data_IF_295103986766
#
_entry.id   IF_295103986766
#
_cell.length_a   1.000
_cell.length_b   1.000
_cell.length_c   1.000
_cell.angle_alpha   90.00
_cell.angle_beta   90.00
_cell.angle_gamma   90.00
#
_symmetry.space_group_name_H-M   'P 1'
#
loop_
_entity.id
_entity.type
_entity.pdbx_description
1 polymer ?
#
# COMPACT_ATOMS: atom_id res chain seq x y z
N UNK A 1 -28.76 19.95 -17.43
CA UNK A 1 -27.11 19.51 -16.63
C UNK A 1 -26.94 18.28 -17.30
N UNK A 2 -25.91 17.75 -17.61
CA UNK A 2 -25.63 16.25 -17.57
C UNK A 2 -25.06 15.66 -16.58
N UNK A 3 -25.73 14.15 -16.63
CA UNK A 3 -25.51 13.70 -15.05
C UNK A 3 -24.06 13.11 -15.43
N UNK A 4 -22.72 13.44 -13.93
CA UNK A 4 -22.06 12.98 -13.70
C UNK A 4 -21.80 11.24 -13.95
N UNK A 5 -20.79 11.00 -15.07
CA UNK A 5 -20.50 9.56 -15.22
C UNK A 5 -20.14 8.70 -14.19
N UNK A 6 -20.87 7.18 -13.82
CA UNK A 6 -20.83 6.42 -13.13
C UNK A 6 -19.27 5.74 -12.39
N UNK A 7 -17.91 6.63 -13.59
CA UNK A 7 -16.87 6.17 -13.44
C UNK A 7 -16.13 6.78 -12.37
N UNK A 8 -16.57 7.49 -11.73
CA UNK A 8 -16.09 7.95 -10.40
C UNK A 8 -16.84 8.05 -9.02
N UNK A 9 -15.92 7.50 -8.19
CA UNK A 9 -16.60 6.79 -6.82
C UNK A 9 -15.43 6.95 -5.81
N UNK A 10 -15.46 6.65 -4.44
CA UNK A 10 -14.50 6.16 -3.56
C UNK A 10 -15.03 5.34 -2.60
N UNK A 11 -14.22 3.77 -2.49
CA UNK A 11 -14.22 3.18 -0.98
C UNK A 11 -13.32 3.07 -0.03
N UNK A 12 -14.15 2.80 0.93
CA UNK A 12 -13.08 3.08 2.22
C UNK A 12 -13.62 2.02 2.72
N UNK A 13 -12.56 1.21 3.71
CA UNK A 13 -13.25 0.64 5.18
C UNK A 13 -12.08 0.87 6.44
N UNK A 14 -12.84 0.27 7.04
CA UNK A 14 -11.59 0.36 8.69
C UNK A 14 -11.55 -0.57 9.17
N UNK A 15 -10.90 -1.45 9.72
CA UNK A 15 -10.15 -2.63 10.37
C UNK A 15 -9.89 -2.22 11.73
N UNK A 16 -10.15 -2.67 12.70
CA UNK A 16 -9.38 -2.45 13.99
C UNK A 16 -8.24 -3.54 14.26
N UNK A 17 -7.09 -2.57 14.70
CA UNK A 17 -6.05 -3.54 15.11
C UNK A 17 -5.30 -3.26 16.47
N UNK A 18 -4.72 -4.58 16.75
CA UNK A 18 -4.48 -5.09 17.74
C UNK A 18 -2.70 -4.45 18.12
N UNK A 19 -1.58 -4.24 16.95
CA UNK A 19 -0.43 -3.31 16.78
C UNK A 19 -0.66 -1.84 16.76
N UNK A 20 0.61 -1.70 17.47
CA UNK A 20 0.61 -0.01 17.46
C UNK A 20 0.72 0.67 16.21
N UNK A 21 -0.62 1.90 16.28
CA UNK A 21 -0.51 2.76 15.03
C UNK A 21 1.08 2.93 14.46
N UNK A 22 1.78 3.63 15.67
CA UNK A 22 3.02 3.89 14.95
C UNK A 22 4.04 2.77 14.21
N UNK A 23 3.95 1.67 14.40
CA UNK A 23 4.64 0.36 14.17
C UNK A 23 3.84 0.40 12.59
N UNK A 24 2.75 -0.21 12.84
CA UNK A 24 1.96 -0.20 11.69
C UNK A 24 2.12 0.96 9.95
N UNK A 25 1.90 2.05 10.38
CA UNK A 25 2.03 3.01 9.61
C UNK A 25 3.78 3.78 8.89
N UNK A 26 5.00 3.04 10.08
CA UNK A 26 6.32 3.09 9.98
C UNK A 26 6.51 2.07 8.86
N UNK A 27 5.72 0.75 8.78
CA UNK A 27 6.36 -0.16 7.79
C UNK A 27 5.73 -0.04 6.39
N UNK A 28 4.62 1.17 6.08
CA UNK A 28 3.98 0.97 4.90
C UNK A 28 4.76 2.49 4.67
N UNK A 29 5.08 3.45 5.42
CA UNK A 29 5.78 4.69 4.91
C UNK A 29 7.27 4.76 4.69
N UNK A 30 7.91 4.13 5.77
CA UNK A 30 9.41 3.82 5.98
C UNK A 30 9.89 2.72 5.01
N UNK A 31 9.73 1.30 5.15
CA UNK A 31 9.81 0.04 5.21
C UNK A 31 9.22 -0.80 3.95
N UNK A 32 8.56 -0.31 3.38
CA UNK A 32 7.53 -1.00 2.58
C UNK A 32 7.83 -1.91 1.68
N UNK A 33 9.11 -2.29 1.60
CA UNK A 33 9.81 -3.62 1.48
C UNK A 33 9.82 -4.85 2.35
N UNK A 34 9.53 -4.37 3.68
CA UNK A 34 8.95 -5.24 4.62
C UNK A 34 7.54 -6.10 4.60
N UNK A 35 6.70 -5.40 3.47
CA UNK A 35 5.56 -5.45 3.77
C UNK A 35 4.99 -7.09 3.03
N UNK A 36 6.66 -7.50 2.52
CA UNK A 36 6.63 -8.75 1.37
C UNK A 36 6.95 -10.02 2.16
N UNK A 37 7.80 -9.74 3.42
CA UNK A 37 8.11 -10.24 4.74
C UNK A 37 6.69 -10.55 5.24
N UNK A 38 6.34 -9.61 5.91
CA UNK A 38 4.61 -9.69 6.67
C UNK A 38 3.49 -10.46 6.03
N UNK A 39 3.25 -10.46 5.06
CA UNK A 39 2.28 -11.02 3.82
C UNK A 39 2.57 -11.59 2.59
N UNK A 40 3.66 -12.80 2.36
CA UNK A 40 3.97 -13.44 1.37
C UNK A 40 3.07 -13.67 0.16
N UNK A 41 1.80 -13.72 0.97
CA UNK A 41 1.11 -14.91 0.57
C UNK A 41 0.18 -13.70 -0.38
N UNK A 42 0.19 -12.36 -0.17
CA UNK A 42 -0.51 -11.22 -0.79
C UNK A 42 0.46 -10.57 -1.63
N UNK A 43 1.62 -10.21 -1.05
CA UNK A 43 2.97 -8.90 -1.74
C UNK A 43 4.12 -10.33 -1.51
N UNK A 44 4.53 -10.19 -2.99
CA UNK A 44 5.63 -11.27 -3.06
C UNK A 44 6.17 -10.48 -3.49
N UNK A 45 6.54 -9.04 -3.44
CA UNK A 45 7.86 -8.11 -3.68
C UNK A 45 7.59 -6.53 -3.14
N UNK A 46 8.20 -5.48 -3.10
CA UNK A 46 8.63 -4.60 -3.32
C UNK A 46 10.06 -3.84 -3.47
N UNK A 47 10.06 -3.23 -4.61
CA UNK A 47 11.26 -2.92 -5.15
C UNK A 47 11.45 -1.41 -5.15
N UNK A 48 12.35 -0.62 -4.94
CA UNK A 48 12.82 1.12 -4.78
C UNK A 48 13.05 0.92 -6.54
N UNK A 49 12.15 2.01 -7.70
CA UNK A 49 12.57 2.16 -8.54
C UNK A 49 13.33 3.59 -8.91
N UNK A 50 12.68 4.64 -8.21
CA UNK A 50 13.45 5.98 -8.12
C UNK A 50 13.40 7.12 -6.58
N UNK A 51 14.58 7.30 -6.39
CA UNK A 51 14.05 8.25 -5.18
C UNK A 51 14.85 7.18 -3.96
N UNK A 52 14.23 7.46 -2.81
CA UNK A 52 14.76 6.76 -1.25
C UNK A 52 13.31 5.99 -0.70
N UNK A 53 13.36 5.26 -0.41
CA UNK A 53 12.57 5.09 1.30
C UNK A 53 11.97 5.60 1.72
N UNK A 54 11.15 5.68 1.97
CA UNK A 54 10.59 6.79 3.56
C UNK A 54 10.53 8.33 2.86
N UNK A 55 10.64 8.64 1.51
CA UNK A 55 10.63 10.02 1.31
C UNK A 55 9.37 10.47 -0.17
N UNK A 56 8.82 11.30 0.24
CA UNK A 56 7.58 11.88 -0.68
C UNK A 56 8.37 12.56 -2.06
N UNK A 57 7.71 11.31 -3.23
CA UNK A 57 7.95 11.24 -4.05
C UNK A 57 9.01 10.03 -4.70
N UNK A 58 9.41 9.32 -4.02
CA UNK A 58 9.26 8.14 -4.17
C UNK A 58 8.52 6.94 -5.21
N UNK A 59 9.41 6.06 -6.31
CA UNK A 59 8.75 5.07 -6.64
C UNK A 59 9.12 4.14 -6.86
N UNK A 60 7.91 2.90 -6.41
CA UNK A 60 8.33 1.84 -5.55
C UNK A 60 7.28 0.83 -6.37
N UNK A 61 7.87 -0.38 -6.61
CA UNK A 61 6.89 -1.26 -7.52
C UNK A 61 6.76 -2.75 -6.93
N UNK A 62 5.42 -2.38 -6.67
CA UNK A 62 4.55 -3.70 -6.16
C UNK A 62 4.67 -4.91 -6.29
N UNK A 63 4.68 -6.01 -6.22
CA UNK A 63 5.19 -7.44 -6.88
C UNK A 63 3.48 -8.31 -5.96
N UNK A 64 2.23 -8.44 -6.21
CA UNK A 64 1.33 -8.44 -5.50
C UNK A 64 0.30 -9.25 -6.57
N UNK A 65 -0.24 -9.96 -5.51
CA UNK A 65 -1.40 -11.45 -6.21
C UNK A 65 -2.72 -10.77 -5.64
N UNK A 66 -3.64 -11.24 -6.28
CA UNK A 66 -5.48 -10.54 -5.49
C UNK A 66 -6.17 -11.72 -6.16
N UNK A 67 -6.75 -12.45 -5.27
CA UNK A 67 -7.35 -13.39 -5.82
C UNK A 67 -7.23 -14.76 -6.36
N UNK A 68 -7.80 -15.37 -6.52
CA UNK A 68 -7.20 -16.49 -7.88
C UNK A 68 -7.66 -16.04 -9.08
#
# INVERSE_FOLDING_TARGET
MAEPSRLVGTLETEVEIKASAEKFHHMFAEKPHHVSKASPGNVQGCDLHEGEWGKVGSIIIWNYVHGK
#
